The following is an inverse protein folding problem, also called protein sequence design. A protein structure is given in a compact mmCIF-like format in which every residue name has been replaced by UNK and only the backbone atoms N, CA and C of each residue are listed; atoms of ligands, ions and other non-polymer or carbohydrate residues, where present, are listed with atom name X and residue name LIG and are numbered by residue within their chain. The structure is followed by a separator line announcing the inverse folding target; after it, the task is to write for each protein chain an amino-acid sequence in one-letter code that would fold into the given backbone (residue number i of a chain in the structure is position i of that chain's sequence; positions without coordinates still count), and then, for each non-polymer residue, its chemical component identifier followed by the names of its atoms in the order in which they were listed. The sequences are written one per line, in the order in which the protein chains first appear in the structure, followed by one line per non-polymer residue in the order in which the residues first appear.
data_IF_499980668425
#
_entry.id   IF_499980668425
#
_cell.length_a   1.000
_cell.length_b   1.000
_cell.length_c   1.000
_cell.angle_alpha   90.00
_cell.angle_beta   90.00
_cell.angle_gamma   90.00
#
_symmetry.space_group_name_H-M   'P 1'
#
loop_
_entity.id
_entity.type
_entity.pdbx_description
1 polymer ?
#
# COMPACT_ATOMS: atom_id res chain seq x y z
N UNK A 1 -7.24 -0.10 8.40
CA UNK A 1 -6.99 1.19 7.41
C UNK A 1 -7.46 0.73 5.76
N UNK A 2 -6.77 0.31 4.96
CA UNK A 2 -7.18 0.37 3.92
C UNK A 2 -9.36 0.64 3.56
N UNK A 3 -9.08 -0.61 4.36
CA UNK A 3 -10.98 -0.64 3.81
C UNK A 3 -11.42 0.10 5.09
N UNK A 4 -11.24 0.96 6.12
CA UNK A 4 -11.36 2.27 6.68
C UNK A 4 -11.87 3.21 6.12
N UNK A 5 -10.69 3.48 5.18
CA UNK A 5 -10.99 4.60 4.27
C UNK A 5 -12.12 4.34 2.95
N UNK A 6 -12.08 3.48 2.24
CA UNK A 6 -12.63 2.96 1.42
C UNK A 6 -14.09 2.77 1.51
N UNK A 7 -14.56 2.43 3.25
CA UNK A 7 -15.70 2.62 3.61
C UNK A 7 -16.51 3.81 4.45
N UNK A 8 -15.55 4.60 5.20
CA UNK A 8 -15.67 6.03 4.98
C UNK A 8 -15.96 7.00 3.81
N UNK A 9 -15.44 6.79 2.23
CA UNK A 9 -16.19 7.93 1.42
C UNK A 9 -16.86 6.74 0.42
N UNK A 10 -17.10 5.68 0.80
CA UNK A 10 -18.20 5.42 -0.12
C UNK A 10 -19.49 5.81 -0.30
N UNK A 11 -20.03 6.79 0.50
CA UNK A 11 -21.08 7.13 0.31
C UNK A 11 -21.65 8.40 -0.25
N UNK A 12 -19.85 8.96 -0.54
CA UNK A 12 -19.68 10.14 -1.53
C UNK A 12 -19.59 9.71 -2.22
N UNK A 13 -18.46 8.70 -3.02
CA UNK A 13 -18.86 7.79 -4.15
C UNK A 13 -20.26 7.65 -4.46
N UNK A 14 -20.96 7.02 -3.97
CA UNK A 14 -22.25 6.71 -4.36
C UNK A 14 -23.28 8.12 -4.78
N UNK A 15 -23.21 9.23 -3.91
CA UNK A 15 -23.45 10.26 -4.78
C UNK A 15 -23.23 10.93 -6.03
N UNK A 16 -21.99 11.24 -5.87
CA UNK A 16 -21.41 11.45 -6.99
C UNK A 16 -21.00 10.59 -8.13
N UNK A 17 -21.23 9.42 -7.63
CA UNK A 17 -21.80 8.42 -9.34
C UNK A 17 -23.29 8.99 -9.99
N UNK A 18 -23.92 9.18 -9.31
CA UNK A 18 -25.16 10.32 -10.20
C UNK A 18 -25.13 11.35 -10.33
N UNK A 19 -24.65 12.46 -9.42
CA UNK A 19 -24.54 14.06 -9.84
C UNK A 19 -23.58 14.00 -10.84
N UNK A 20 -22.20 13.38 -11.08
CA UNK A 20 -21.62 14.14 -12.04
C UNK A 20 -20.26 13.24 -11.82
N UNK A 21 -20.93 12.39 -13.58
CA UNK A 21 -19.14 11.48 -14.16
C UNK A 21 -17.70 12.25 -13.66
N UNK A 22 -17.41 13.38 -14.02
CA UNK A 22 -16.41 14.67 -13.76
C UNK A 22 -15.68 14.31 -12.46
N UNK A 23 -17.00 14.71 -11.62
CA UNK A 23 -16.63 14.87 -9.46
C UNK A 23 -16.36 13.20 -9.55
N UNK A 24 -17.13 12.20 -9.55
CA UNK A 24 -16.58 11.05 -9.33
C UNK A 24 -15.61 10.70 -9.78
N UNK A 25 -14.65 11.09 -11.40
CA UNK A 25 -13.45 10.53 -11.25
C UNK A 25 -12.87 11.07 -10.28
N UNK A 26 -12.66 12.17 -10.36
CA UNK A 26 -11.45 13.02 -9.55
C UNK A 26 -11.17 12.84 -7.95
N UNK A 27 -12.85 12.20 -7.49
CA UNK A 27 -12.97 11.91 -5.94
C UNK A 27 -12.32 10.29 -6.43
N UNK A 28 -11.97 9.82 -7.31
CA UNK A 28 -11.93 8.43 -7.27
C UNK A 28 -10.04 8.42 -7.23
N UNK A 29 -9.56 9.51 -7.84
CA UNK A 29 -8.17 9.57 -8.26
C UNK A 29 -7.66 10.35 -6.73
N UNK A 30 -8.78 11.15 -6.24
CA UNK A 30 -8.29 11.56 -4.64
C UNK A 30 -7.80 11.14 -3.75
N UNK A 31 -9.15 9.59 -3.35
CA UNK A 31 -9.35 8.09 -2.85
C UNK A 31 -8.09 7.49 -3.28
N UNK A 32 -7.88 7.19 -4.43
CA UNK A 32 -6.38 6.56 -4.76
C UNK A 32 -5.10 6.93 -3.96
N UNK A 33 -4.76 8.28 -4.17
CA UNK A 33 -3.47 9.67 -3.67
C UNK A 33 -3.39 9.16 -2.09
N UNK A 34 -4.65 9.51 -1.75
CA UNK A 34 -4.59 9.28 0.10
C UNK A 34 -4.44 8.26 0.46
N UNK A 35 -4.76 6.80 -0.24
CA UNK A 35 -4.26 5.64 0.13
C UNK A 35 -2.84 4.96 -0.13
N UNK A 36 -2.58 5.74 -0.96
CA UNK A 36 -1.02 5.42 -1.59
C UNK A 36 0.21 5.94 -0.45
N UNK A 37 -0.66 7.76 -0.28
CA UNK A 37 0.47 8.26 0.56
C UNK A 37 0.26 7.64 2.46
N UNK A 38 -0.61 6.70 2.40
CA UNK A 38 -0.43 5.69 3.65
C UNK A 38 0.12 4.06 3.44
N UNK A 39 -0.28 3.56 2.03
CA UNK A 39 0.40 2.28 1.98
C UNK A 39 1.53 2.08 1.22
N UNK A 40 1.81 3.49 0.45
CA UNK A 40 3.43 3.39 0.07
C UNK A 40 4.42 3.84 1.33
N UNK A 41 4.72 4.44 2.56
CA UNK A 41 5.57 4.47 3.13
C UNK A 41 5.11 2.96 4.37
N UNK A 42 4.39 2.64 4.36
CA UNK A 42 4.14 1.62 5.28
C UNK A 42 4.85 0.36 3.76
N UNK A 43 4.45 -0.22 2.76
CA UNK A 43 4.69 -1.06 2.09
C UNK A 43 6.58 -0.64 2.49
N UNK A 44 7.35 0.66 2.26
CA UNK A 44 8.86 0.45 2.12
C UNK A 44 9.20 0.28 3.23
N UNK A 45 8.65 0.69 4.42
CA UNK A 45 8.97 0.41 6.14
C UNK A 45 8.99 -1.26 6.42
N UNK A 46 7.53 -1.85 5.70
CA UNK A 46 8.02 -3.43 5.85
C UNK A 46 8.90 -3.91 5.32
N UNK A 47 8.92 -3.87 3.71
CA UNK A 47 10.06 -4.15 3.19
C UNK A 47 11.46 -4.00 3.71
N UNK A 48 11.91 -2.56 4.37
CA UNK A 48 12.97 -2.43 5.13
C UNK A 48 13.71 -2.90 6.25
N UNK A 49 12.09 -3.56 7.16
CA UNK A 49 12.63 -4.24 8.39
C UNK A 49 11.80 -5.23 8.20
N UNK A 50 11.49 -5.91 7.10
CA UNK A 50 11.06 -7.14 6.89
C UNK A 50 12.07 -8.40 7.80
N UNK A 51 13.27 -8.57 8.19
CA UNK A 51 13.69 -9.59 8.94
C UNK A 51 13.68 -8.93 10.27
N UNK A 52 13.96 -8.16 10.47
CA UNK A 52 13.85 -7.24 11.99
C UNK A 52 12.38 -7.71 12.80
N UNK A 53 11.11 -7.48 11.93
CA UNK A 53 10.14 -7.48 12.44
C UNK A 53 9.56 -8.83 12.46
N UNK A 54 10.10 -9.67 11.84
CA UNK A 54 9.94 -11.24 12.28
C UNK A 54 10.83 -11.64 13.13
N UNK A 55 11.88 -11.32 13.20
CA UNK A 55 12.38 -11.59 14.38
C UNK A 55 11.96 -11.17 15.42
N UNK A 56 11.53 -9.85 16.02
CA UNK A 56 10.69 -9.44 17.01
C UNK A 56 9.56 -10.23 17.42
N UNK A 57 8.70 -10.42 16.23
CA UNK A 57 7.50 -11.18 16.48
C UNK A 57 7.42 -12.95 16.35
N UNK A 58 8.32 -13.42 16.08
CA UNK A 58 8.22 -15.06 16.10
C UNK A 58 9.33 -15.19 16.65
N UNK A 59 10.74 -14.92 16.65
CA UNK A 59 12.48 -15.70 16.98
C UNK A 59 12.12 -16.07 18.37
N UNK A 60 11.39 -16.83 18.92
CA UNK A 60 11.41 -17.57 20.19
C UNK A 60 10.62 -19.21 20.03
N UNK A 61 12.08 -20.12 21.04
CA UNK A 61 11.62 -21.34 20.84
C UNK A 61 11.97 -22.40 19.54
N UNK A 62 11.44 -22.86 19.64
CA UNK A 62 11.94 -23.44 17.99
C UNK A 62 11.91 -22.72 16.60
N UNK A 63 11.50 -21.77 16.80
CA UNK A 63 11.27 -20.44 15.40
C UNK A 63 13.21 -20.11 15.13
N UNK A 64 14.04 -20.80 14.80
CA UNK A 64 15.34 -20.45 14.77
C UNK A 64 15.62 -19.46 13.06
N UNK A 65 16.86 -19.09 13.21
CA UNK A 65 17.66 -18.04 11.97
C UNK A 65 16.89 -18.14 10.74
N UNK A 66 16.99 -19.70 9.83
CA UNK A 66 16.67 -19.96 8.79
C UNK A 66 14.98 -19.92 8.90
N UNK A 67 14.29 -19.82 9.75
CA UNK A 67 12.85 -19.76 9.49
C UNK A 67 12.63 -18.48 9.34
N UNK A 68 13.52 -17.26 10.47
CA UNK A 68 13.59 -15.73 10.20
C UNK A 68 13.56 -15.21 8.59
N UNK A 69 14.60 -15.92 8.03
CA UNK A 69 15.34 -15.92 6.32
C UNK A 69 13.72 -16.18 5.77
N UNK A 70 13.08 -17.50 5.34
CA UNK A 70 11.97 -17.96 5.10
C UNK A 70 11.04 -17.20 5.18
N UNK A 71 10.62 -16.46 6.32
CA UNK A 71 9.36 -15.88 6.63
C UNK A 71 9.36 -14.43 6.34
N UNK A 72 10.56 -14.05 6.56
CA UNK A 72 11.22 -12.39 6.16
C UNK A 72 10.76 -12.43 5.03
N UNK A 73 11.26 -12.86 3.98
CA UNK A 73 11.69 -13.15 2.36
C UNK A 73 9.86 -13.03 1.88
N UNK A 74 9.13 -13.81 2.53
CA UNK A 74 7.41 -13.89 2.42
C UNK A 74 6.78 -12.62 2.52
N UNK A 75 6.88 -11.99 3.57
CA UNK A 75 6.71 -10.95 4.52
C UNK A 75 7.15 -9.32 3.42
N UNK A 76 8.36 -9.61 2.81
CA UNK A 76 8.65 -8.41 1.94
C UNK A 76 8.07 -8.53 0.39
N UNK A 77 7.85 -9.88 0.01
CA UNK A 77 7.10 -9.68 -1.29
C UNK A 77 5.58 -9.28 -0.85
N UNK A 78 4.82 -10.04 0.22
CA UNK A 78 3.66 -9.89 0.52
C UNK A 78 3.13 -7.63 0.45
N UNK A 79 4.23 -7.70 1.41
CA UNK A 79 4.26 -6.37 1.55
C UNK A 79 4.05 -4.96 0.46
N UNK A 80 4.57 -5.97 -0.50
CA UNK A 80 5.10 -4.92 -1.55
C UNK A 80 3.20 -4.96 -3.00
N UNK A 81 2.87 -6.27 -2.29
CA UNK A 81 1.53 -6.31 -3.34
C UNK A 81 0.29 -5.29 -2.56
N UNK A 82 0.51 -4.90 -1.31
CA UNK A 82 -0.36 -3.69 -0.50
C UNK A 82 -1.10 -2.35 -1.54
N UNK A 83 0.59 -2.16 -2.13
CA UNK A 83 0.01 -1.49 -3.24
C UNK A 83 -1.37 -1.50 -4.22
N UNK A 84 -1.15 -2.57 -5.10
CA UNK A 84 -2.21 -2.76 -5.63
C UNK A 84 -3.66 -3.69 -5.19
N UNK A 85 -3.54 -4.33 -3.86
CA UNK A 85 -4.61 -4.16 -3.21
C UNK A 85 -5.04 -2.69 -2.47
N UNK A 86 -4.42 -2.24 -2.26
CA UNK A 86 -5.14 -0.58 -1.90
C UNK A 86 -5.86 0.18 -3.10
N UNK A 87 -5.59 -0.22 -4.34
CA UNK A 87 -5.85 0.47 -5.68
C UNK A 87 -7.22 -0.77 -5.64
N UNK A 88 -6.77 -1.38 -5.69
CA UNK A 88 -8.28 -2.77 -6.17
C UNK A 88 -9.28 -2.09 -5.40
N UNK A 89 -9.00 -1.94 -4.52
CA UNK A 89 -10.16 -1.84 -3.23
C UNK A 89 -10.75 -0.75 -3.35
N UNK A 90 -10.37 0.83 -3.68
CA UNK A 90 -10.79 2.24 -4.23
C UNK A 90 -11.68 1.65 -5.56
N UNK A 91 -11.17 1.09 -5.78
CA UNK A 91 -12.03 0.41 -7.69
C UNK A 91 -12.69 -0.57 -7.43
N UNK A 92 -12.87 -1.71 -6.94
CA UNK A 92 -14.28 -2.27 -6.08
C UNK A 92 -15.12 -1.30 -5.94
N UNK A 93 -14.43 -0.34 -4.57
CA UNK A 93 -16.01 0.53 -4.34
C UNK A 93 -16.71 1.26 -4.92
N UNK A 94 -16.06 1.56 -6.46
CA UNK A 94 -15.88 2.71 -7.48
C UNK A 94 -17.64 1.36 -8.15
N UNK A 95 -16.81 0.32 -8.23
CA UNK A 95 -17.87 0.00 -9.27
C UNK A 95 -19.34 -0.64 -8.30
N UNK A 96 -18.96 -0.23 -7.49
CA UNK A 96 -20.41 -0.82 -6.33
C UNK A 96 -21.24 0.46 -6.06
N UNK A 97 -20.55 1.50 -6.30
CA UNK A 97 -21.12 3.07 -6.25
C UNK A 97 -21.64 3.14 -7.54
N UNK A 98 -22.03 2.70 -8.76
CA UNK A 98 -22.06 2.56 -9.79
C UNK A 98 -23.06 1.05 -9.97
N UNK A 99 -23.43 0.58 -9.03
CA UNK A 99 -24.24 -0.07 -9.04
C UNK A 99 -23.77 -1.69 -9.91
N UNK A 100 -22.53 -1.63 -10.31
CA UNK A 100 -22.14 -2.99 -11.05
C UNK A 100 -21.25 -3.87 -10.64
N UNK A 101 -22.25 -4.54 -9.45
CA UNK A 101 -21.31 -5.27 -8.45
C UNK A 101 -20.42 -7.00 -9.00
N UNK A 102 -21.14 -6.76 -10.47
CA UNK A 102 -20.82 -8.51 -11.10
C UNK A 102 -19.21 -8.07 -11.33
N UNK A 103 -18.77 -6.71 -11.48
CA UNK A 103 -17.65 -6.86 -12.18
C UNK A 103 -16.41 -6.87 -10.84
N UNK A 104 -16.29 -6.64 -9.96
CA UNK A 104 -15.74 -6.75 -8.90
C UNK A 104 -15.87 -8.35 -7.95
N UNK A 105 -17.00 -8.85 -8.64
CA UNK A 105 -16.79 -10.30 -8.20
C UNK A 105 -16.12 -11.44 -9.13
N UNK A 106 -16.42 -10.48 -10.34
CA UNK A 106 -15.82 -11.58 -11.59
C UNK A 106 -14.07 -11.39 -11.26
N UNK A 107 -13.93 -10.23 -11.21
CA UNK A 107 -12.51 -9.66 -11.19
C UNK A 107 -11.60 -10.40 -9.84
N UNK A 108 -12.74 -10.72 -8.81
CA UNK A 108 -11.93 -11.55 -7.56
C UNK A 108 -11.66 -12.97 -8.02
N UNK A 109 -12.25 -13.15 -8.53
CA UNK A 109 -12.34 -14.87 -8.96
C UNK A 109 -10.90 -15.09 -9.67
N UNK A 110 -10.94 -13.55 -11.06
CA UNK A 110 -9.46 -13.87 -12.22
C UNK A 110 -8.30 -13.96 -11.11
N UNK A 111 -8.25 -13.16 -9.95
CA UNK A 111 -7.62 -12.91 -8.91
C UNK A 111 -6.94 -14.17 -8.78
N UNK A 112 -8.13 -14.73 -7.77
CA UNK A 112 -7.63 -16.31 -7.01
C UNK A 112 -6.88 -16.96 -8.47
N UNK A 113 -7.52 -17.32 -9.13
CA UNK A 113 -7.15 -17.98 -10.25
C UNK A 113 -5.95 -17.82 -10.86
N UNK A 114 -4.98 -16.89 -10.64
CA UNK A 114 -3.87 -16.16 -11.35
C UNK A 114 -3.09 -17.06 -9.96
N UNK A 115 -3.75 -15.95 -8.72
CA UNK A 115 -2.39 -16.55 -7.82
C UNK A 115 -2.18 -17.86 -7.07
N UNK A 116 -3.09 -18.56 -7.78
CA UNK A 116 -3.17 -20.06 -7.61
C UNK A 116 -1.79 -20.57 -8.60
N UNK A 117 -1.77 -20.40 -9.69
CA UNK A 117 -1.47 -20.73 -10.89
C UNK A 117 -0.38 -19.82 -11.18
N UNK A 118 0.27 -18.88 -10.41
CA UNK A 118 1.33 -17.99 -10.07
C UNK A 118 2.18 -18.57 -9.07
N UNK A 119 1.23 -18.44 -7.88
CA UNK A 119 2.04 -19.53 -6.30
C UNK A 119 3.01 -20.96 -6.79
N UNK A 120 2.03 -21.83 -7.73
CA UNK A 120 2.11 -22.91 -7.65
C UNK A 120 3.70 -22.60 -8.86
N UNK A 121 3.76 -21.85 -10.04
CA UNK A 121 4.83 -21.94 -10.78
C UNK A 121 5.73 -21.12 -10.07
N UNK A 122 5.58 -19.98 -9.33
CA UNK A 122 7.11 -19.38 -8.11
C UNK A 122 7.39 -20.41 -7.11
N UNK A 123 6.54 -21.13 -6.55
CA UNK A 123 7.14 -21.92 -5.56
C UNK A 123 7.97 -22.89 -5.78
N UNK A 124 7.85 -23.44 -6.89
CA UNK A 124 8.78 -24.66 -7.85
C UNK A 124 10.35 -23.83 -7.59
N UNK A 125 10.55 -22.13 -8.11
CA UNK A 125 11.78 -21.59 -8.11
C UNK A 125 12.38 -20.98 -6.81
N UNK A 126 10.97 -20.64 -6.03
CA UNK A 126 11.73 -19.29 -4.85
C UNK A 126 10.88 -20.22 -3.93
N UNK A 127 10.37 -21.31 -3.26
CA UNK A 127 9.51 -21.71 -2.08
C UNK A 127 8.47 -21.12 -2.07
N UNK A 128 8.19 -20.40 -0.49
CA UNK A 128 7.51 -19.89 0.25
C UNK A 128 7.69 -17.86 -0.45
N UNK A 129 8.82 -17.44 -0.60
CA UNK A 129 8.99 -16.18 -1.47
C UNK A 129 8.10 -16.41 -2.86
N UNK A 130 8.07 -17.58 -3.55
CA UNK A 130 7.29 -17.36 -4.74
C UNK A 130 5.80 -17.62 -4.37
N UNK A 131 5.57 -18.13 -3.22
CA UNK A 131 3.51 -18.28 -2.96
C UNK A 131 3.59 -16.89 -2.79
N UNK A 132 4.24 -16.06 -1.92
CA UNK A 132 4.24 -14.68 -1.62
C UNK A 132 4.15 -13.66 -2.81
N UNK A 133 4.98 -13.61 -3.74
CA UNK A 133 4.88 -13.40 -4.75
C UNK A 133 3.61 -13.31 -5.93
N UNK A 134 3.13 -14.86 -6.12
CA UNK A 134 2.34 -14.77 -6.80
C UNK A 134 1.60 -14.03 -6.39
N UNK A 135 0.40 -13.84 -5.21
CA UNK A 135 -0.34 -12.74 -4.54
C UNK A 135 -0.23 -11.50 -4.63
N UNK A 136 1.45 -10.98 -4.69
CA UNK A 136 1.26 -9.58 -5.24
C UNK A 136 0.98 -9.57 -6.65
N UNK A 137 1.37 -10.73 -7.55
CA UNK A 137 1.21 -10.53 -9.10
C UNK A 137 -0.23 -10.28 -9.33
N UNK A 138 -0.91 -11.43 -8.43
CA UNK A 138 -2.81 -11.24 -8.59
C UNK A 138 -2.96 -10.01 -8.20
N UNK A 139 -2.51 -8.85 -7.35
CA UNK A 139 -2.77 -7.98 -6.90
C UNK A 139 -2.49 -6.85 -7.41
N UNK A 140 -2.10 -6.73 -8.41
CA UNK A 140 -1.34 -5.49 -9.23
C UNK A 140 -2.19 -6.46 -10.57
N UNK A 141 -2.37 -7.36 -11.07
CA UNK A 141 -3.35 -7.87 -11.84
C UNK A 141 -4.86 -7.28 -11.62
N UNK A 142 -5.38 -7.63 -10.63
CA UNK A 142 -6.82 -7.65 -10.05
C UNK A 142 -6.73 -5.35 -10.27
N UNK A 143 -5.82 -4.61 -9.97
CA UNK A 143 -6.01 -3.21 -9.69
C UNK A 143 -6.10 -3.05 -11.31
N UNK A 144 -5.30 -3.51 -12.35
CA UNK A 144 -4.77 -2.88 -13.41
C UNK A 144 -6.46 -3.32 -14.35
N UNK A 145 -6.65 -4.51 -14.56
CA UNK A 145 -7.79 -5.54 -14.70
C UNK A 145 -9.25 -4.03 -14.60
N UNK A 146 -9.28 -3.76 -13.21
CA UNK A 146 -10.52 -2.93 -12.27
C UNK A 146 -10.41 -1.93 -12.93
N UNK A 147 -9.09 -1.22 -13.09
CA UNK A 147 -9.11 0.34 -13.80
C UNK A 147 -9.21 -0.06 -15.15
N UNK A 148 -9.05 -0.79 -16.15
CA UNK A 148 -9.41 -0.96 -17.35
C UNK A 148 -10.87 -0.92 -17.26
N UNK A 149 -11.81 -1.96 -16.76
CA UNK A 149 -12.99 -1.79 -17.20
C UNK A 149 -13.75 -0.43 -16.81
N UNK A 150 -12.86 -0.21 -15.59
CA UNK A 150 -13.65 1.13 -15.11
C UNK A 150 -13.76 2.33 -15.99
N UNK A 151 -12.57 2.95 -16.86
CA UNK A 151 -12.18 3.68 -17.91
C UNK A 151 -12.81 3.09 -18.84
N UNK A 152 -13.22 2.21 -19.54
CA UNK A 152 -14.76 1.56 -20.71
C UNK A 152 -15.76 1.75 -20.41
N UNK A 153 -16.35 2.51 -18.75
CA UNK A 153 -17.65 2.28 -18.76
C UNK A 153 -18.13 4.19 -18.18
N UNK A 154 -16.93 4.41 -17.56
CA UNK A 154 -16.75 6.44 -17.31
C UNK A 154 -16.04 6.93 -18.39
N UNK A 155 -15.05 6.72 -19.34
CA UNK A 155 -13.97 7.24 -19.91
C UNK A 155 -12.82 7.62 -19.04
N UNK A 156 -11.85 8.35 -20.09
CA UNK A 156 -10.63 8.13 -19.56
C UNK A 156 -10.76 9.08 -18.25
N UNK A 157 -9.73 8.57 -17.23
CA UNK A 157 -9.40 9.23 -15.94
C UNK A 157 -8.04 9.82 -15.96
N UNK A 158 -8.18 11.09 -15.59
CA UNK A 158 -7.06 12.01 -15.34
C UNK A 158 -6.17 11.74 -14.49
N UNK A 159 -5.13 10.82 -14.55
CA UNK A 159 -4.09 10.25 -13.75
C UNK A 159 -2.58 11.44 -13.94
N UNK A 160 -2.34 12.39 -14.79
CA UNK A 160 -1.47 12.67 -14.45
C UNK A 160 -0.71 13.58 -13.22
N UNK A 161 -2.67 14.17 -12.53
CA UNK A 161 -1.76 14.80 -11.03
C UNK A 161 -1.82 13.96 -10.06
N UNK A 162 -2.15 12.79 -10.19
CA UNK A 162 -2.41 11.43 -9.29
C UNK A 162 -0.56 10.94 -9.50
N UNK A 163 -0.55 10.22 -11.09
CA UNK A 163 1.39 10.30 -10.75
C UNK A 163 2.05 11.45 -10.37
N UNK A 164 1.94 12.59 -10.48
CA UNK A 164 3.27 13.49 -10.29
C UNK A 164 3.08 13.21 -8.28
N UNK A 165 2.06 13.19 -7.99
CA UNK A 165 1.99 12.86 -6.15
C UNK A 165 2.68 11.42 -6.11
N UNK A 166 2.13 10.49 -6.61
CA UNK A 166 3.30 9.13 -6.03
C UNK A 166 4.84 9.14 -6.39
N UNK A 167 5.11 10.19 -7.33
CA UNK A 167 6.32 10.24 -7.34
C UNK A 167 7.29 10.62 -6.25
N UNK A 168 6.44 12.24 -5.75
CA UNK A 168 6.81 12.65 -4.80
C UNK A 168 6.55 11.87 -3.22
N UNK A 169 5.52 11.20 -3.07
CA UNK A 169 5.43 9.89 -1.95
C UNK A 169 6.61 9.19 -2.14
N UNK A 170 6.97 8.35 -3.55
CA UNK A 170 8.37 7.19 -3.30
C UNK A 170 9.31 7.99 -2.95
N UNK A 171 9.71 9.64 -3.22
CA UNK A 171 11.17 9.97 -3.03
C UNK A 171 11.23 10.12 -1.25
N UNK A 172 9.76 10.38 -0.58
CA UNK A 172 9.82 10.45 0.63
C UNK A 172 9.90 9.27 1.26
N UNK A 173 9.36 8.26 0.84
CA UNK A 173 9.60 6.39 1.29
C UNK A 173 11.04 6.73 0.85
N UNK A 174 11.59 7.02 -0.22
CA UNK A 174 12.90 6.29 0.20
C UNK A 174 14.14 7.56 1.27
N UNK A 175 13.68 8.67 1.21
CA UNK A 175 14.17 9.11 2.18
C UNK A 175 13.89 8.91 3.00
N UNK A 176 12.51 8.33 3.60
CA UNK A 176 12.36 7.70 4.93
C UNK A 176 13.04 6.14 5.28
N UNK A 177 13.28 5.25 3.85
CA UNK A 177 14.07 4.15 4.43
C UNK A 177 15.83 4.48 4.40
N UNK A 178 15.84 5.18 3.90
CA UNK A 178 17.59 5.91 3.87
C UNK A 178 17.65 6.42 5.18
N UNK A 179 17.01 6.99 5.85
CA UNK A 179 16.62 8.08 7.33
C UNK A 179 16.35 6.87 8.77
N UNK A 180 15.61 6.29 8.40
CA UNK A 180 15.40 5.29 9.65
C UNK A 180 15.94 3.46 8.97
N UNK A 181 16.97 3.48 8.47
CA UNK A 181 17.88 2.49 8.18
C UNK A 181 19.19 3.42 9.34
N UNK A 182 19.71 4.15 8.97
CA UNK A 182 20.92 4.94 9.55
C UNK A 182 20.46 4.99 11.07
N UNK A 183 19.47 5.41 11.80
CA UNK A 183 19.03 5.58 12.91
C UNK A 183 19.32 3.99 13.16
N UNK A 184 18.61 2.93 12.46
CA UNK A 184 18.25 1.32 13.12
C UNK A 184 19.77 1.46 13.69
N UNK A 185 20.70 1.67 12.69
CA UNK A 185 22.53 0.70 12.74
C UNK A 185 22.73 1.79 13.80
N UNK A 186 22.48 3.32 13.94
CA UNK A 186 23.16 3.84 15.05
C UNK A 186 22.68 3.22 16.37
N UNK A 187 21.39 3.02 16.31
CA UNK A 187 21.00 2.73 17.79
C UNK A 187 21.23 1.24 18.39
N UNK A 188 21.47 0.22 17.27
CA UNK A 188 21.95 -1.10 17.72
C UNK A 188 23.29 -1.15 18.01
N UNK A 189 23.79 -0.31 17.68
CA UNK A 189 25.51 -0.58 17.97
C UNK A 189 25.50 -0.35 20.17
N UNK A 190 24.11 0.57 20.58
CA UNK A 190 24.27 0.84 21.77
C UNK A 190 23.30 -0.08 22.53
N UNK A 191 21.99 -0.54 21.95
CA UNK A 191 20.74 -0.97 22.48
C UNK A 191 20.46 -2.36 21.78
N UNK A 192 19.43 -2.61 22.58
CA UNK A 192 18.92 -4.23 22.10
C UNK A 192 18.14 -3.70 20.72
N UNK A 193 18.14 -5.09 19.69
CA UNK A 193 17.85 -5.12 18.43
C UNK A 193 15.90 -4.69 18.51
N UNK A 194 15.49 -4.85 19.34
CA UNK A 194 13.61 -4.65 19.65
C UNK A 194 13.53 -3.39 20.21
N UNK A 195 14.55 -2.31 20.85
CA UNK A 195 14.23 -1.49 21.24
C UNK A 195 14.59 -0.54 19.86
N UNK A 196 15.55 -0.77 19.05
CA UNK A 196 16.29 -0.04 17.60
C UNK A 196 15.43 -0.25 16.78
N UNK A 197 14.45 -1.07 16.54
CA UNK A 197 13.64 -1.06 15.72
C UNK A 197 12.28 -0.24 16.00
N UNK A 198 11.83 -0.37 17.26
CA UNK A 198 10.61 0.63 17.35
C UNK A 198 10.72 2.06 17.55
N UNK A 199 12.29 2.48 17.89
CA UNK A 199 12.61 3.58 17.68
C UNK A 199 12.70 4.06 15.89
N UNK A 200 13.29 3.38 15.31
CA UNK A 200 13.35 4.07 13.95
C UNK A 200 12.11 3.37 13.46
N UNK A 201 11.23 2.95 14.07
CA UNK A 201 9.73 3.27 12.62
C UNK A 201 9.12 4.37 13.60
N UNK A 202 9.30 4.94 14.58
CA UNK A 202 8.84 6.05 15.03
C UNK A 202 9.20 6.80 14.35
N UNK A 203 10.92 7.22 14.13
CA UNK A 203 11.42 7.81 13.12
C UNK A 203 11.28 8.08 11.42
N UNK A 204 11.01 6.99 11.43
CA UNK A 204 10.64 7.15 9.61
C UNK A 204 9.37 7.68 9.89
N UNK A 205 8.28 7.24 10.60
CA UNK A 205 7.02 8.30 10.37
C UNK A 205 7.15 9.39 10.21
N UNK A 206 8.21 10.74 10.75
CA UNK A 206 8.91 11.44 11.13
C UNK A 206 9.38 11.92 10.18
N UNK A 207 10.44 11.17 9.44
CA UNK A 207 10.87 11.53 8.78
C UNK A 207 9.97 11.63 6.96
N UNK A 208 9.07 10.58 6.85
CA UNK A 208 7.63 10.90 6.11
C UNK A 208 7.29 11.80 6.12
N UNK A 209 6.72 12.25 7.11
CA UNK A 209 5.88 13.01 7.26
C UNK A 209 6.51 14.50 6.78
N UNK A 210 7.68 14.75 7.40
CA UNK A 210 8.67 15.95 7.06
C UNK A 210 8.87 16.07 5.38
N UNK A 211 9.50 15.17 5.01
CA UNK A 211 9.82 14.84 3.64
C UNK A 211 8.53 15.30 2.85
N UNK A 212 7.44 14.63 3.43
CA UNK A 212 6.23 14.89 2.31
C UNK A 212 5.65 16.51 2.18
N UNK A 213 5.51 16.91 3.63
CA UNK A 213 5.11 18.17 3.45
C UNK A 213 6.46 19.34 2.84
N UNK A 214 7.36 19.08 2.73
CA UNK A 214 8.95 19.77 2.39
C UNK A 214 8.85 19.27 0.23
N UNK A 215 8.23 18.35 0.20
CA UNK A 215 8.05 18.12 -1.39
C UNK A 215 6.24 18.56 -1.87
N UNK A 216 5.79 18.94 -0.73
CA UNK A 216 4.58 19.80 -1.04
C UNK A 216 3.43 18.42 -1.69
N UNK A 217 3.71 17.73 -0.57
CA UNK A 217 2.32 16.53 -1.42
C UNK A 217 0.83 17.09 -0.92
N UNK A 218 -0.30 16.46 -1.73
CA UNK A 218 -1.61 17.10 -1.53
C UNK A 218 -1.60 16.91 -0.45
N UNK A 219 -1.43 15.42 0.09
CA UNK A 219 -2.51 14.61 1.40
C UNK A 219 -1.60 15.33 2.50
N UNK A 220 -0.23 15.60 2.47
CA UNK A 220 0.66 16.30 3.47
C UNK A 220 -0.09 17.56 3.96
N UNK A 221 -0.07 18.38 2.75
CA UNK A 221 -0.76 19.88 2.99
C UNK A 221 -2.39 19.60 3.23
N UNK A 222 -3.13 18.98 3.29
CA UNK A 222 -4.61 18.00 3.67
C UNK A 222 -4.34 18.46 4.82
N UNK A 223 -3.91 17.24 5.52
CA UNK A 223 -3.55 16.45 6.84
C UNK A 223 -3.03 17.96 7.63
N UNK A 224 -2.17 18.52 7.14
CA UNK A 224 -1.50 19.93 7.79
C UNK A 224 -2.61 20.69 8.03
N UNK A 225 -3.54 21.10 6.95
CA UNK A 225 -4.74 22.29 7.20
C UNK A 225 -5.72 21.86 8.07
N UNK A 226 -6.03 20.66 8.30
CA UNK A 226 -6.64 20.56 9.17
C UNK A 226 -6.26 20.40 10.57
N UNK A 227 -5.50 19.80 10.89
CA UNK A 227 -4.48 20.15 12.17
C UNK A 227 -4.33 21.56 12.44
N UNK A 228 -4.03 22.35 11.40
CA UNK A 228 -3.83 23.57 12.22
C UNK A 228 -5.47 24.62 12.21
N UNK A 229 -6.59 24.01 11.75
CA UNK A 229 -7.66 24.37 11.73
C UNK A 229 -8.56 24.27 12.95
N UNK A 230 -7.75 23.16 13.71
CA UNK A 230 -8.74 22.48 14.77
C UNK A 230 -7.63 23.19 16.26
N UNK A 231 -6.79 23.74 15.96
CA UNK A 231 -6.02 24.73 16.99
C UNK A 231 -6.23 26.29 16.53
#
# INVERSE_FOLDING_TARGET
MIVSITTAIYPTLSRLAIESTIKFKVQITKTISTILYLVVPSTIGIMLFSKEIVTLIYKRGKFDESDVILVSGALFYYASGLIGLGIRDVLSSSFYALKLTKIPLINSIQMVVLNVVASIILSKFMGLNGLALGSTIASFFGAFNLYMKLEKKIGKIKCRVMIKNVYKMLISGLLMAIGSRIIFYLLHLKFSGNFSLIISIIFAVIIYAVSSILLRTRQALDILKVIIKKF
#
